data_IF_934803437467
#
_entry.id   IF_934803437467
#
_cell.length_a   1.000
_cell.length_b   1.000
_cell.length_c   1.000
_cell.angle_alpha   90.00
_cell.angle_beta   90.00
_cell.angle_gamma   90.00
#
_symmetry.space_group_name_H-M   'P 1'
#
loop_
_entity.id
_entity.type
_entity.pdbx_description
1 polymer ?
#
# COMPACT_ATOMS: atom_id res chain seq x y z
N UNK A 1 -16.41 -8.89 29.30
CA UNK A 1 -15.71 -8.02 29.62
C UNK A 1 -14.07 -8.24 29.95
N UNK A 2 -13.29 -8.32 29.34
CA UNK A 2 -11.79 -8.40 29.23
C UNK A 2 -10.91 -7.18 30.17
N UNK A 3 -11.34 -5.94 29.62
CA UNK A 3 -10.62 -4.82 29.92
C UNK A 3 -12.18 -3.76 29.98
N UNK A 4 -11.72 -3.08 30.96
CA UNK A 4 -13.20 -2.53 31.58
C UNK A 4 -13.19 -0.84 31.46
N UNK A 5 -12.75 -0.81 29.92
CA UNK A 5 -12.32 0.45 29.16
C UNK A 5 -14.50 0.97 28.85
N UNK A 6 -14.72 2.08 29.35
CA UNK A 6 -15.87 2.38 28.68
C UNK A 6 -15.53 3.04 27.07
N UNK A 7 -15.77 2.10 26.19
CA UNK A 7 -15.72 3.01 24.48
C UNK A 7 -17.19 3.23 24.41
N UNK A 8 -17.46 4.42 24.32
CA UNK A 8 -18.37 5.29 23.75
C UNK A 8 -18.05 5.38 21.46
N UNK A 9 -19.58 4.54 21.70
CA UNK A 9 -19.69 4.37 19.66
C UNK A 9 -20.59 5.40 19.48
N UNK A 10 -20.70 6.18 18.74
CA UNK A 10 -21.54 7.05 18.24
C UNK A 10 -21.90 6.67 17.05
N UNK A 11 -22.75 6.22 16.44
CA UNK A 11 -23.33 6.43 14.64
C UNK A 11 -23.41 7.75 14.71
N UNK A 12 -22.64 8.45 13.33
CA UNK A 12 -22.85 9.49 12.80
C UNK A 12 -23.13 9.88 11.24
N UNK A 13 -24.67 9.85 11.23
CA UNK A 13 -25.02 9.89 10.01
C UNK A 13 -25.20 11.45 9.15
N UNK A 14 -24.57 11.97 10.02
CA UNK A 14 -24.41 14.07 9.37
C UNK A 14 -22.90 13.83 8.26
N UNK A 15 -23.33 14.25 6.90
CA UNK A 15 -22.18 14.78 6.07
C UNK A 15 -21.12 15.44 6.45
N UNK A 16 -21.56 16.31 7.32
CA UNK A 16 -20.52 17.01 8.22
C UNK A 16 -19.50 16.90 9.21
N UNK A 17 -19.98 15.44 9.94
CA UNK A 17 -19.01 14.29 10.69
C UNK A 17 -18.35 13.61 10.06
N UNK A 18 -18.90 13.39 8.97
CA UNK A 18 -17.95 12.55 8.01
C UNK A 18 -16.91 13.02 7.45
N UNK A 19 -17.17 14.43 6.44
CA UNK A 19 -16.08 15.36 6.31
C UNK A 19 -15.48 15.96 7.14
N UNK A 20 -15.78 16.40 8.94
CA UNK A 20 -14.96 16.39 9.84
C UNK A 20 -14.04 15.22 9.82
N UNK A 21 -14.10 13.94 10.24
CA UNK A 21 -13.54 12.84 10.21
C UNK A 21 -12.24 13.13 9.23
N UNK A 22 -12.65 12.50 8.00
CA UNK A 22 -11.81 12.25 6.81
C UNK A 22 -10.99 13.63 6.46
N UNK A 23 -11.28 15.06 6.93
CA UNK A 23 -10.50 16.42 6.88
C UNK A 23 -9.43 16.08 8.02
N UNK A 24 -9.56 15.11 9.02
CA UNK A 24 -8.15 15.12 10.34
C UNK A 24 -7.37 13.99 9.39
N UNK A 25 -8.02 13.16 9.09
CA UNK A 25 -7.33 11.83 8.53
C UNK A 25 -6.37 12.78 7.09
N UNK A 26 -6.91 13.35 6.56
CA UNK A 26 -6.06 14.40 4.97
C UNK A 26 -5.45 15.48 5.86
N UNK A 27 -5.59 15.80 6.74
CA UNK A 27 -5.06 16.74 7.26
C UNK A 27 -3.07 17.39 7.28
N UNK A 28 -3.06 15.99 7.17
CA UNK A 28 -1.35 15.88 7.05
C UNK A 28 -1.23 16.12 8.28
N UNK A 29 0.52 15.60 8.75
CA UNK A 29 1.05 15.94 10.22
C UNK A 29 1.54 17.42 10.65
N UNK A 30 0.95 18.17 11.93
CA UNK A 30 1.39 18.86 12.82
C UNK A 30 3.00 19.16 12.18
N UNK A 31 3.53 20.66 11.92
CA UNK A 31 4.76 20.58 11.33
C UNK A 31 5.00 21.99 12.75
N UNK A 32 6.54 21.43 12.84
CA UNK A 32 6.83 22.76 13.72
C UNK A 32 8.26 23.24 12.91
N UNK A 33 8.25 24.44 12.59
CA UNK A 33 9.61 25.10 12.27
C UNK A 33 10.52 25.83 13.23
N UNK A 34 11.43 25.44 13.19
CA UNK A 34 12.36 25.81 14.66
C UNK A 34 13.69 26.65 13.74
N UNK A 35 13.62 27.83 14.40
CA UNK A 35 14.78 29.15 14.41
C UNK A 35 16.01 28.69 14.90
N UNK A 36 17.45 28.78 14.43
CA UNK A 36 18.59 28.88 15.43
C UNK A 36 18.98 30.40 15.34
N UNK A 37 19.25 30.73 16.59
CA UNK A 37 19.79 32.18 16.30
C UNK A 37 21.44 31.25 17.07
N UNK A 38 22.05 32.08 16.38
CA UNK A 38 23.59 32.07 16.87
C UNK A 38 23.78 32.84 17.94
N UNK A 39 24.30 33.14 18.72
CA UNK A 39 24.85 33.58 19.76
C UNK A 39 25.58 34.92 19.55
N UNK A 40 25.66 36.26 19.28
CA UNK A 40 26.71 36.90 18.83
C UNK A 40 27.99 37.49 19.34
N UNK A 41 28.77 36.12 19.26
CA UNK A 41 30.25 36.19 19.22
C UNK A 41 30.95 37.95 18.25
N UNK A 42 31.76 38.46 18.98
CA UNK A 42 31.78 39.68 18.83
C UNK A 42 33.07 39.49 18.00
N UNK A 43 33.84 38.89 17.20
CA UNK A 43 34.11 38.77 16.18
C UNK A 43 34.02 38.42 14.70
N UNK A 44 34.38 39.39 13.72
CA UNK A 44 34.28 38.83 12.58
C UNK A 44 32.87 38.34 11.67
N UNK A 45 33.21 38.98 10.16
CA UNK A 45 31.77 38.46 9.66
C UNK A 45 31.40 37.53 9.62
N UNK A 46 30.50 37.25 10.19
CA UNK A 46 29.87 35.61 10.19
C UNK A 46 28.55 35.65 8.88
N UNK A 47 29.22 34.99 8.25
CA UNK A 47 28.47 34.65 7.08
C UNK A 47 26.93 33.97 7.74
N UNK A 48 26.20 34.70 7.45
CA UNK A 48 24.78 34.13 7.65
C UNK A 48 23.99 33.31 6.81
N UNK A 49 24.26 32.14 6.97
CA UNK A 49 23.80 30.95 6.07
C UNK A 49 21.92 30.80 6.83
N UNK A 50 21.27 31.31 5.85
CA UNK A 50 19.71 31.25 5.86
C UNK A 50 19.00 30.36 5.81
N UNK A 51 19.57 29.37 4.96
CA UNK A 51 19.11 27.59 5.04
C UNK A 51 19.55 27.05 6.06
N UNK A 52 20.67 27.36 6.93
CA UNK A 52 21.00 26.57 8.17
C UNK A 52 20.44 26.92 9.30
N UNK A 53 19.42 27.97 9.08
CA UNK A 53 18.96 28.59 10.67
C UNK A 53 17.72 28.30 10.60
N UNK A 54 16.54 27.70 9.63
CA UNK A 54 15.73 26.86 9.89
C UNK A 54 14.89 25.30 9.64
N UNK A 55 14.71 24.40 10.15
CA UNK A 55 14.38 23.53 10.33
C UNK A 55 13.01 23.41 9.88
N UNK A 56 11.91 22.71 9.36
CA UNK A 56 10.94 22.57 8.99
C UNK A 56 10.46 20.68 9.60
N UNK A 57 10.32 20.72 11.01
CA UNK A 57 10.41 19.50 11.09
C UNK A 57 8.75 18.88 11.60
N UNK A 58 8.58 17.59 11.90
CA UNK A 58 7.38 16.44 11.57
C UNK A 58 6.79 16.51 13.37
N UNK A 59 6.12 17.05 14.26
CA UNK A 59 5.96 16.86 15.41
C UNK A 59 5.07 15.55 15.67
N UNK A 60 6.35 14.71 16.23
CA UNK A 60 5.26 13.56 17.19
C UNK A 60 4.82 13.73 18.58
N UNK A 61 4.00 13.15 19.25
CA UNK A 61 3.23 14.04 20.66
C UNK A 61 4.32 12.68 21.32
N UNK A 62 4.22 12.68 22.74
CA UNK A 62 4.83 11.97 23.47
C UNK A 62 4.22 10.50 23.62
N UNK A 63 2.97 10.90 23.47
CA UNK A 63 2.29 9.38 23.36
C UNK A 63 2.55 8.75 22.37
N UNK A 64 2.60 8.97 20.46
CA UNK A 64 3.47 8.88 19.32
C UNK A 64 4.42 7.91 19.17
N UNK A 65 5.49 8.59 20.05
CA UNK A 65 6.56 8.54 20.51
C UNK A 65 6.64 7.38 21.04
N UNK A 66 6.29 6.76 22.43
CA UNK A 66 6.44 5.99 22.82
C UNK A 66 5.40 5.23 22.40
N UNK A 67 4.40 4.78 21.89
CA UNK A 67 3.91 4.26 21.21
C UNK A 67 4.92 3.44 19.53
N UNK A 68 5.34 4.16 19.04
CA UNK A 68 6.74 3.90 18.22
C UNK A 68 7.91 2.85 19.17
N UNK A 69 8.68 3.60 19.88
CA UNK A 69 9.21 2.86 20.75
C UNK A 69 9.34 1.63 21.16
N UNK A 70 7.72 1.54 21.83
CA UNK A 70 7.45 -0.21 22.03
C UNK A 70 7.00 -0.50 20.91
N UNK A 71 7.20 -0.18 19.86
CA UNK A 71 6.93 -0.99 18.53
C UNK A 71 5.29 -1.72 18.55
N UNK A 72 4.39 -0.76 18.76
CA UNK A 72 2.88 -1.32 18.77
C UNK A 72 2.88 -1.07 17.63
N UNK A 73 1.40 -1.69 17.27
CA UNK A 73 0.75 -1.44 15.91
C UNK A 73 0.45 -0.03 15.70
N UNK A 74 0.44 0.79 14.87
CA UNK A 74 0.26 2.32 14.57
C UNK A 74 -1.02 2.05 14.03
N UNK A 75 -1.21 1.40 12.65
CA UNK A 75 -1.63 1.32 11.44
C UNK A 75 -2.34 -0.44 11.59
N UNK A 76 -3.96 -0.70 11.20
CA UNK A 76 -4.57 -1.87 10.69
C UNK A 76 -4.79 -1.61 9.86
N UNK A 77 -3.93 -2.12 8.72
CA UNK A 77 -4.55 -2.10 7.02
C UNK A 77 -4.23 -3.09 6.71
N UNK A 78 -5.64 -4.06 5.94
CA UNK A 78 -5.85 -5.55 5.19
C UNK A 78 -5.62 -5.18 4.08
N UNK A 79 -4.41 -5.14 3.75
CA UNK A 79 -4.44 -4.76 1.83
C UNK A 79 -4.87 -6.27 1.53
N UNK A 80 -5.76 -5.91 0.25
CA UNK A 80 -6.00 -7.20 -0.39
C UNK A 80 -5.14 -7.78 -1.01
N UNK A 81 -4.60 -9.62 -0.33
CA UNK A 81 -3.30 -9.87 -1.14
C UNK A 81 -4.11 -11.01 -2.21
N UNK A 82 -3.78 -11.03 -3.42
CA UNK A 82 -3.75 -11.80 -4.32
C UNK A 82 -2.46 -12.76 -4.86
N UNK A 83 -3.28 -14.11 -4.66
CA UNK A 83 -2.31 -15.19 -4.62
C UNK A 83 -2.03 -15.64 -6.04
N UNK A 84 -0.84 -15.54 -6.64
CA UNK A 84 -0.72 -16.22 -7.85
C UNK A 84 -0.63 -17.72 -7.71
N UNK A 85 -1.68 -18.05 -8.68
CA UNK A 85 -1.12 -19.24 -9.22
C UNK A 85 -0.41 -20.17 -9.49
N UNK A 86 0.41 -21.38 -9.63
CA UNK A 86 0.92 -21.79 -10.45
C UNK A 86 0.52 -23.16 -10.55
N UNK A 87 0.72 -24.34 -11.34
CA UNK A 87 0.39 -25.38 -11.77
C UNK A 87 1.07 -25.97 -12.59
N UNK A 88 1.46 -27.72 -12.52
CA UNK A 88 2.38 -28.35 -14.13
C UNK A 88 1.21 -28.28 -14.95
N UNK A 89 1.85 -28.46 -16.32
CA UNK A 89 1.29 -28.64 -17.97
C UNK A 89 0.29 -29.51 -17.92
N UNK A 90 -0.88 -28.79 -18.01
CA UNK A 90 -2.70 -29.43 -17.84
C UNK A 90 -2.88 -29.47 -17.01
N UNK A 91 -2.51 -28.90 -15.64
CA UNK A 91 -2.77 -29.56 -14.28
C UNK A 91 -3.50 -27.74 -13.67
N UNK A 92 -4.46 -27.07 -14.84
CA UNK A 92 -5.15 -25.66 -14.35
C UNK A 92 -6.18 -26.13 -13.32
N UNK A 93 -5.98 -24.98 -12.79
CA UNK A 93 -7.06 -25.27 -11.32
C UNK A 93 -8.42 -24.67 -12.20
N UNK A 94 -9.92 -25.31 -12.00
CA UNK A 94 -10.64 -25.07 -12.60
C UNK A 94 -11.54 -24.66 -11.78
N UNK A 95 -12.53 -23.74 -11.65
CA UNK A 95 -13.39 -23.49 -10.64
C UNK A 95 -14.94 -23.38 -11.56
N UNK A 96 -15.85 -23.92 -10.93
CA UNK A 96 -16.83 -24.40 -11.45
C UNK A 96 -18.09 -24.32 -10.75
N UNK A 97 -19.78 -23.61 -10.40
CA UNK A 97 -20.30 -23.39 -9.42
C UNK A 97 -21.36 -25.38 -9.95
N UNK A 98 -22.42 -25.32 -8.81
CA UNK A 98 -23.41 -26.53 -8.72
C UNK A 98 -24.09 -26.48 -10.25
N UNK A 99 -24.23 -25.31 -10.41
CA UNK A 99 -25.66 -24.97 -11.59
C UNK A 99 -24.71 -25.11 -12.92
N UNK A 100 -23.25 -25.22 -13.10
CA UNK A 100 -22.43 -25.39 -14.03
C UNK A 100 -22.43 -26.76 -15.01
N UNK A 101 -22.81 -26.59 -16.32
CA UNK A 101 -22.24 -28.12 -17.00
C UNK A 101 -21.16 -28.04 -17.24
N UNK A 102 -20.69 -29.63 -17.20
CA UNK A 102 -19.61 -30.42 -17.45
C UNK A 102 -19.04 -29.42 -18.47
N UNK A 103 -19.85 -29.55 -19.72
CA UNK A 103 -19.53 -29.43 -21.19
C UNK A 103 -18.98 -27.82 -21.21
N UNK A 104 -20.18 -27.39 -20.58
CA UNK A 104 -20.08 -25.76 -20.78
C UNK A 104 -18.10 -25.54 -19.73
N UNK A 105 -18.39 -26.55 -18.97
CA UNK A 105 -17.00 -25.85 -18.25
C UNK A 105 -15.73 -25.99 -18.98
N UNK A 106 -15.77 -27.40 -19.41
CA UNK A 106 -14.31 -27.31 -19.83
C UNK A 106 -14.12 -27.37 -21.39
N UNK A 107 -15.44 -26.60 -22.26
CA UNK A 107 -14.51 -25.49 -22.96
C UNK A 107 -14.60 -23.98 -23.09
N UNK A 108 -14.73 -23.66 -21.62
CA UNK A 108 -14.07 -22.27 -21.11
C UNK A 108 -12.86 -22.11 -21.80
N UNK A 109 -12.50 -21.51 -22.82
CA UNK A 109 -11.18 -20.60 -23.11
C UNK A 109 -10.47 -20.32 -22.12
N UNK A 110 -11.39 -19.66 -20.95
CA UNK A 110 -10.48 -19.28 -19.47
C UNK A 110 -9.76 -20.62 -19.03
N UNK A 111 -10.55 -21.22 -19.08
CA UNK A 111 -9.15 -22.82 -18.44
C UNK A 111 -7.37 -22.63 -18.99
N UNK A 112 -7.95 -22.69 -20.36
CA UNK A 112 -5.95 -22.67 -20.71
C UNK A 112 -5.15 -21.66 -20.21
N UNK A 113 -5.41 -20.20 -19.59
CA UNK A 113 -4.92 -18.95 -19.77
C UNK A 113 -4.76 -18.64 -18.59
N UNK A 114 -3.65 -19.22 -17.83
CA UNK A 114 -3.81 -18.86 -16.84
C UNK A 114 -2.92 -17.53 -16.34
N UNK A 115 -2.90 -17.34 -15.17
CA UNK A 115 -1.87 -15.52 -14.69
C UNK A 115 -0.01 -16.01 -14.59
N UNK A 116 -0.22 -17.81 -14.58
CA UNK A 116 1.18 -17.73 -14.94
C UNK A 116 1.71 -18.31 -16.38
N UNK A 117 0.71 -18.94 -16.95
CA UNK A 117 0.92 -18.96 -18.28
C UNK A 117 1.41 -17.76 -19.06
N UNK A 118 0.08 -16.90 -18.89
CA UNK A 118 0.63 -15.54 -19.65
C UNK A 118 2.28 -14.51 -18.89
N UNK A 119 2.72 -15.25 -18.17
CA UNK A 119 3.90 -14.30 -17.46
C UNK A 119 4.89 -14.88 -18.23
N UNK A 120 4.83 -16.54 -18.52
CA UNK A 120 5.86 -16.59 -19.67
C UNK A 120 5.95 -16.29 -20.81
N UNK A 121 4.15 -15.80 -21.73
CA UNK A 121 4.16 -15.24 -22.66
C UNK A 121 5.11 -13.90 -22.56
N UNK A 122 4.53 -12.99 -21.69
CA UNK A 122 5.26 -11.98 -21.24
C UNK A 122 6.71 -12.09 -21.43
N UNK A 123 7.32 -12.82 -20.66
CA UNK A 123 8.65 -13.40 -20.85
C UNK A 123 9.33 -13.27 -21.93
N UNK A 124 8.41 -13.71 -23.18
CA UNK A 124 8.52 -13.88 -24.79
C UNK A 124 8.91 -12.19 -25.08
N UNK A 125 8.08 -11.84 -24.72
CA UNK A 125 7.65 -10.42 -25.41
C UNK A 125 8.83 -9.25 -24.88
N UNK A 126 8.75 -9.33 -23.70
CA UNK A 126 9.58 -8.26 -22.65
C UNK A 126 10.87 -8.61 -22.26
N UNK A 127 11.92 -7.96 -22.87
CA UNK A 127 13.30 -8.59 -22.17
C UNK A 127 13.08 -8.39 -20.50
N UNK A 128 12.79 -7.06 -20.28
CA UNK A 128 12.79 -6.55 -18.42
C UNK A 128 12.13 -7.75 -17.59
N UNK A 129 10.76 -8.60 -18.14
CA UNK A 129 10.42 -9.16 -17.41
C UNK A 129 11.16 -10.81 -17.38
N UNK A 130 12.01 -10.82 -18.33
CA UNK A 130 12.90 -12.03 -17.87
C UNK A 130 14.05 -11.84 -16.16
N UNK A 131 13.94 -10.85 -15.87
CA UNK A 131 15.16 -10.40 -14.78
C UNK A 131 13.88 -10.60 -13.57
N UNK A 132 12.64 -10.73 -13.51
CA UNK A 132 11.79 -11.05 -12.50
C UNK A 132 11.42 -12.26 -12.27
N UNK A 133 11.49 -12.75 -11.40
CA UNK A 133 10.85 -13.75 -10.31
C UNK A 133 9.18 -14.27 -11.07
N UNK A 134 8.26 -14.68 -11.24
CA UNK A 134 7.00 -15.08 -11.13
C UNK A 134 6.33 -14.06 -9.62
N UNK A 135 6.59 -14.37 -8.45
CA UNK A 135 6.40 -13.75 -7.85
C UNK A 135 6.44 -12.08 -7.30
N UNK A 136 7.70 -11.25 -7.72
CA UNK A 136 7.99 -9.77 -8.38
C UNK A 136 7.80 -9.49 -9.37
N UNK A 137 6.37 -9.82 -10.52
CA UNK A 137 6.37 -9.71 -11.37
C UNK A 137 4.88 -8.42 -11.02
N UNK A 138 4.34 -8.60 -10.34
CA UNK A 138 3.34 -7.60 -10.23
C UNK A 138 4.12 -6.51 -9.03
N UNK A 139 5.11 -6.08 -9.09
CA UNK A 139 5.19 -5.14 -8.71
C UNK A 139 5.92 -4.34 -10.15
N UNK A 140 6.50 -4.55 -11.16
CA UNK A 140 6.60 -4.52 -12.23
C UNK A 140 5.56 -4.15 -13.88
N UNK A 141 4.50 -5.28 -13.58
CA UNK A 141 3.64 -5.42 -14.74
C UNK A 141 2.06 -5.32 -13.91
N UNK A 142 1.19 -4.97 -14.33
CA UNK A 142 -0.31 -5.03 -14.66
C UNK A 142 -0.80 -6.20 -15.14
N UNK A 143 -1.43 -6.85 -14.46
CA UNK A 143 -2.80 -7.99 -15.05
C UNK A 143 -3.73 -7.12 -15.62
N UNK A 144 -4.37 -7.11 -17.10
CA UNK A 144 -5.50 -6.93 -17.71
C UNK A 144 -6.16 -7.67 -17.79
N UNK A 145 -7.35 -7.65 -16.80
CA UNK A 145 -8.63 -8.98 -17.04
C UNK A 145 -9.12 -9.21 -18.05
N UNK A 146 -9.78 -7.45 -18.65
CA UNK A 146 -10.61 -8.19 -19.77
C UNK A 146 -9.41 -8.35 -21.62
N UNK A 147 -8.08 -8.02 -21.15
CA UNK A 147 -7.44 -8.64 -22.33
C UNK A 147 -6.39 -9.82 -21.99
N UNK A 148 -6.61 -10.47 -20.70
CA UNK A 148 -5.85 -11.69 -19.86
C UNK A 148 -4.29 -11.54 -20.24
N UNK A 149 -3.74 -10.42 -19.85
CA UNK A 149 -2.46 -10.44 -20.06
C UNK A 149 -1.54 -9.33 -19.44
N UNK A 150 -0.56 -9.51 -19.22
CA UNK A 150 0.50 -8.87 -18.46
C UNK A 150 0.90 -7.81 -19.48
N UNK A 151 0.46 -6.56 -18.57
CA UNK A 151 1.22 -4.99 -19.59
C UNK A 151 2.02 -4.62 -18.20
N UNK A 152 3.49 -3.76 -19.12
CA UNK A 152 4.31 -2.81 -18.07
C UNK A 152 3.34 -1.70 -18.42
#
# INVERSE_FOLDING_TARGET
MKYGAHINVEWCNQAKSIKYLFKYINKGHDRITVAFSKAADNTGKKEVDEINMYYDCRYVSSCEAAWRIFGFNIHYKDVPVERLSFHLPGEHNVYYSDADSADAVINRSTIKESKFTKWMEANKKYPEARLLTYPEFPSKFVWKDKSREWVQ
#
